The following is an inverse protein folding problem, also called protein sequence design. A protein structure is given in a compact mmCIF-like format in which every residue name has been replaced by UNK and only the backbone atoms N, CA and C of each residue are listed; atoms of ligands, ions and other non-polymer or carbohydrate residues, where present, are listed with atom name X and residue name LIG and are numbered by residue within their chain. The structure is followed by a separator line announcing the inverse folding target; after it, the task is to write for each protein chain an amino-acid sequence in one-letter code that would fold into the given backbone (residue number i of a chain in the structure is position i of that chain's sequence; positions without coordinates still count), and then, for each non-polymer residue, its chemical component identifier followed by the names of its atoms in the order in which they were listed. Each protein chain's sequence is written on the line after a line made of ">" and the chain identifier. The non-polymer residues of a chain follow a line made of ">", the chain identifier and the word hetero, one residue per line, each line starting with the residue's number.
data_IF_330879831356
#
_entry.id   IF_330879831356
#
_cell.length_a   1.000
_cell.length_b   1.000
_cell.length_c   1.000
_cell.angle_alpha   90.00
_cell.angle_beta   90.00
_cell.angle_gamma   90.00
#
_symmetry.space_group_name_H-M   'P 1'
#
loop_
_entity.id
_entity.type
_entity.pdbx_description
1 polymer ?
#
# COMPACT_ATOMS: atom_id res chain seq x y z
N UNK A 1 -7.01 51.18 13.95
CA UNK A 1 -7.92 49.66 14.19
C UNK A 1 -8.45 50.18 12.79
N UNK A 2 -8.02 49.11 11.72
CA UNK A 2 -8.92 49.36 10.21
C UNK A 2 -9.83 48.21 10.28
N UNK A 3 -11.43 48.47 9.94
CA UNK A 3 -12.02 46.98 9.90
C UNK A 3 -11.71 46.67 8.49
N UNK A 4 -11.25 45.24 8.84
CA UNK A 4 -11.55 44.36 7.68
C UNK A 4 -13.00 43.71 6.91
N UNK A 5 -13.34 44.59 5.65
CA UNK A 5 -14.49 44.57 5.23
C UNK A 5 -14.20 43.43 4.07
N UNK A 6 -13.90 41.83 4.48
CA UNK A 6 -14.26 40.56 3.52
C UNK A 6 -15.66 40.18 3.68
N UNK A 7 -16.37 40.54 3.11
CA UNK A 7 -17.52 39.96 2.52
C UNK A 7 -17.34 38.66 1.24
N UNK A 8 -16.84 37.62 1.65
CA UNK A 8 -16.56 36.59 1.01
C UNK A 8 -17.64 35.27 2.01
N UNK A 9 -18.83 35.32 1.52
CA UNK A 9 -19.43 34.03 1.95
C UNK A 9 -19.06 32.54 1.60
N UNK A 10 -18.46 31.92 2.86
CA UNK A 10 -18.20 30.63 1.92
C UNK A 10 -18.62 29.60 1.49
N UNK A 11 -18.49 29.54 -0.22
CA UNK A 11 -19.74 28.47 -0.91
C UNK A 11 -19.50 27.53 0.16
N UNK A 12 -20.30 26.90 0.73
CA UNK A 12 -20.82 25.19 1.04
C UNK A 12 -20.28 24.76 -0.23
N UNK A 13 -19.06 24.13 -0.12
CA UNK A 13 -18.79 23.01 -1.16
C UNK A 13 -19.73 21.99 -0.91
N UNK A 14 -20.25 20.80 -2.03
CA UNK A 14 -21.13 19.94 -2.71
C UNK A 14 -19.57 19.35 -2.09
N UNK A 15 -19.41 18.24 -1.19
CA UNK A 15 -18.75 17.26 -0.51
C UNK A 15 -19.82 16.40 -2.16
N UNK A 16 -18.83 16.05 -2.81
CA UNK A 16 -19.33 14.57 -3.52
C UNK A 16 -19.26 13.59 -2.44
N UNK A 17 -20.43 12.95 -2.71
CA UNK A 17 -20.85 11.80 -1.94
C UNK A 17 -19.79 10.58 -1.41
N UNK A 18 -18.59 10.14 -0.91
CA UNK A 18 -18.25 9.11 -1.27
C UNK A 18 -19.07 7.95 -1.02
N UNK A 19 -19.54 7.09 -2.26
CA UNK A 19 -20.34 6.32 -1.84
C UNK A 19 -19.61 5.11 -1.32
N UNK A 20 -17.85 5.15 -1.56
CA UNK A 20 -17.56 4.01 -0.64
C UNK A 20 -16.23 4.51 -0.78
N UNK A 21 -15.61 4.60 0.96
CA UNK A 21 -13.86 4.87 1.31
C UNK A 21 -13.76 3.28 1.43
N UNK A 22 -12.70 3.05 0.73
CA UNK A 22 -12.18 1.81 1.06
C UNK A 22 -11.24 1.83 2.47
N UNK A 23 -11.67 1.19 3.39
CA UNK A 23 -11.30 1.04 4.78
C UNK A 23 -9.41 0.81 4.72
N UNK A 24 -9.45 -0.33 3.93
CA UNK A 24 -7.74 -0.58 3.90
C UNK A 24 -6.78 0.33 2.56
N UNK A 25 -5.74 0.10 3.48
CA UNK A 25 -4.75 1.19 2.13
C UNK A 25 -4.30 0.05 1.39
N UNK A 26 -4.89 -0.20 0.10
CA UNK A 26 -5.02 -0.89 -0.77
C UNK A 26 -5.34 -0.58 -2.27
N UNK A 27 -4.59 -0.78 -3.40
CA UNK A 27 -5.05 0.09 -4.88
C UNK A 27 -6.07 -0.62 -5.78
N UNK A 28 -6.90 -1.73 -5.18
CA UNK A 28 -7.97 -2.67 -5.73
C UNK A 28 -8.54 -3.41 -4.67
N UNK A 29 -10.71 -2.57 -4.77
CA UNK A 29 -11.56 -3.17 -4.12
C UNK A 29 -11.39 -4.49 -4.21
N UNK A 30 -11.65 -5.58 -3.20
CA UNK A 30 -12.48 -6.43 -3.05
C UNK A 30 -14.17 -6.61 -2.12
N UNK A 31 -14.74 -7.02 -2.66
CA UNK A 31 -16.08 -7.52 -1.79
C UNK A 31 -15.32 -8.71 -0.61
N UNK A 32 -14.85 -8.53 0.31
CA UNK A 32 -14.49 -9.08 1.17
C UNK A 32 -14.67 -8.86 2.87
N UNK A 33 -15.02 -9.36 3.51
CA UNK A 33 -14.63 -9.09 5.22
C UNK A 33 -13.56 -8.95 5.26
N UNK A 34 -12.72 -7.97 6.40
CA UNK A 34 -11.44 -7.69 6.67
C UNK A 34 -11.70 -7.48 8.64
N UNK A 35 -10.93 -7.60 8.90
CA UNK A 35 -10.39 -7.21 10.76
C UNK A 35 -8.73 -6.63 10.50
N UNK A 36 -9.01 -5.43 10.81
CA UNK A 36 -8.06 -4.84 11.34
C UNK A 36 -7.29 -4.93 12.64
N UNK A 37 -6.18 -5.50 12.40
CA UNK A 37 -5.48 -5.29 13.58
C UNK A 37 -4.32 -3.95 14.23
N UNK A 38 -4.98 -3.29 13.81
CA UNK A 38 -4.57 -1.39 14.57
C UNK A 38 -4.49 -1.93 15.83
N UNK A 39 -4.01 -0.92 16.43
CA UNK A 39 -4.44 -0.43 18.02
C UNK A 39 -3.02 -0.70 18.93
N UNK A 40 -3.34 -1.61 20.30
CA UNK A 40 -2.70 -2.10 21.57
C UNK A 40 -1.61 -3.14 20.59
N UNK A 41 -0.60 -3.08 21.04
CA UNK A 41 0.66 -4.16 20.57
C UNK A 41 1.05 -4.65 21.87
N UNK A 42 1.60 -5.64 22.47
CA UNK A 42 2.72 -5.83 23.47
C UNK A 42 3.96 -5.93 22.99
N UNK A 43 4.51 -5.30 23.42
CA UNK A 43 6.18 -4.76 22.98
C UNK A 43 7.47 -4.80 24.01
N UNK A 44 8.43 -5.29 23.05
CA UNK A 44 9.74 -5.38 23.86
C UNK A 44 10.66 -4.99 22.56
N UNK A 45 12.08 -4.61 23.67
CA UNK A 45 12.94 -4.08 22.96
C UNK A 45 14.12 -5.63 22.89
N UNK A 46 14.61 -5.74 21.98
CA UNK A 46 15.76 -7.08 21.92
C UNK A 46 17.34 -6.31 21.37
N UNK A 47 17.75 -6.03 22.61
CA UNK A 47 18.85 -5.11 22.72
C UNK A 47 20.06 -5.73 21.80
N UNK A 48 19.88 -7.10 22.32
CA UNK A 48 21.20 -8.00 22.20
C UNK A 48 20.73 -9.08 21.08
N UNK A 49 19.32 -8.75 20.30
CA UNK A 49 19.11 -9.55 19.33
C UNK A 49 19.26 -11.50 19.70
N UNK A 50 19.04 -11.60 21.09
CA UNK A 50 18.38 -13.00 21.64
C UNK A 50 17.05 -13.29 21.60
N UNK A 51 16.43 -12.75 21.49
CA UNK A 51 14.85 -13.30 21.19
C UNK A 51 14.50 -14.61 20.70
N UNK A 52 15.24 -14.43 19.33
CA UNK A 52 15.34 -16.00 18.22
C UNK A 52 15.30 -17.19 18.85
N UNK A 53 17.01 -16.87 19.57
CA UNK A 53 17.55 -17.91 20.46
C UNK A 53 16.97 -18.19 21.90
N UNK A 54 16.14 -17.64 22.13
CA UNK A 54 15.38 -17.90 23.22
C UNK A 54 13.81 -18.13 23.19
N UNK A 55 13.77 -18.29 21.82
CA UNK A 55 12.37 -18.65 21.41
C UNK A 55 11.22 -17.64 21.45
N UNK A 56 10.99 -16.37 21.62
CA UNK A 56 10.05 -15.23 22.10
C UNK A 56 8.90 -15.70 21.42
N UNK A 57 9.07 -16.31 20.02
CA UNK A 57 8.12 -15.99 19.23
C UNK A 57 7.26 -17.71 20.01
N UNK A 58 7.53 -18.26 20.80
CA UNK A 58 6.40 -19.06 21.69
C UNK A 58 5.96 -18.76 22.77
N UNK A 59 6.15 -17.58 23.40
CA UNK A 59 5.70 -16.82 24.01
C UNK A 59 6.95 -16.08 25.09
N UNK A 60 6.69 -14.68 25.13
CA UNK A 60 7.50 -14.04 26.20
C UNK A 60 6.88 -12.95 27.10
N UNK A 61 7.09 -12.63 27.97
CA UNK A 61 6.65 -11.88 29.17
C UNK A 61 7.21 -9.99 28.64
N UNK A 62 6.16 -9.41 28.19
CA UNK A 62 6.44 -8.13 27.33
C UNK A 62 6.09 -7.01 28.34
N UNK A 63 6.78 -6.19 28.66
CA UNK A 63 7.12 -5.41 29.41
C UNK A 63 6.85 -3.77 29.46
N UNK A 64 6.28 -3.76 28.08
CA UNK A 64 5.21 -2.29 27.45
C UNK A 64 4.21 -2.90 26.41
N UNK A 65 3.82 -1.89 26.16
CA UNK A 65 2.81 -2.01 25.37
C UNK A 65 3.16 -0.63 23.99
N UNK A 66 2.95 -1.06 22.80
CA UNK A 66 3.04 -0.39 21.52
C UNK A 66 2.02 -0.10 20.83
N UNK A 67 1.55 1.22 20.52
CA UNK A 67 0.45 1.59 19.28
C UNK A 67 1.17 1.02 17.98
N UNK A 68 -0.08 0.10 17.08
CA UNK A 68 0.54 0.08 15.44
C UNK A 68 -1.22 1.05 14.83
N UNK A 69 -0.63 1.45 13.80
CA UNK A 69 0.81 1.66 13.04
C UNK A 69 1.41 2.51 14.33
N UNK A 70 2.95 2.84 14.18
CA UNK A 70 3.29 3.94 14.91
C UNK A 70 5.07 3.35 15.02
N UNK A 71 6.19 4.21 15.15
CA UNK A 71 7.19 4.10 15.02
C UNK A 71 7.97 3.38 16.31
N UNK A 72 9.00 2.68 16.16
CA UNK A 72 9.65 2.22 16.93
C UNK A 72 10.52 3.41 18.10
N UNK A 73 10.49 4.25 17.12
CA UNK A 73 11.01 5.56 17.85
C UNK A 73 10.00 6.04 19.41
N UNK A 74 9.12 6.16 18.57
CA UNK A 74 7.61 6.24 19.81
C UNK A 74 7.43 5.86 20.64
N UNK A 75 7.48 4.70 20.14
CA UNK A 75 7.56 3.55 21.38
C UNK A 75 8.36 3.24 22.27
N UNK A 76 10.01 3.47 22.19
CA UNK A 76 10.75 4.00 23.36
C UNK A 76 10.81 4.95 24.01
N UNK A 77 10.48 6.35 22.98
CA UNK A 77 9.74 7.57 24.43
C UNK A 77 8.86 6.81 25.14
N UNK A 78 7.60 6.78 24.49
CA UNK A 78 6.48 6.18 25.32
C UNK A 78 6.39 5.31 26.46
N UNK A 79 7.33 4.23 25.88
CA UNK A 79 7.97 3.67 27.21
C UNK A 79 8.77 3.61 28.29
N UNK A 80 9.59 4.99 27.99
CA UNK A 80 10.59 5.88 28.24
C UNK A 80 12.25 4.95 28.14
N UNK A 81 12.12 3.96 27.43
CA UNK A 81 13.43 3.07 27.09
C UNK A 81 14.53 3.75 26.67
N UNK A 82 15.47 3.91 26.99
CA UNK A 82 16.95 4.14 26.86
C UNK A 82 17.77 3.43 25.68
N UNK A 83 18.21 3.48 24.58
CA UNK A 83 19.31 2.82 24.24
C UNK A 83 21.13 2.72 24.58
N UNK A 84 21.21 2.37 25.43
CA UNK A 84 22.43 3.07 26.17
C UNK A 84 22.28 4.41 26.71
N UNK A 85 22.91 5.48 26.64
CA UNK A 85 22.66 6.58 27.15
C UNK A 85 22.05 7.71 26.39
N UNK A 86 21.25 7.08 24.73
CA UNK A 86 20.59 7.98 24.49
C UNK A 86 18.57 7.81 24.50
N UNK A 87 18.00 8.62 23.70
CA UNK A 87 16.78 8.00 23.80
C UNK A 87 16.27 7.54 22.64
N UNK A 88 17.19 7.67 21.56
CA UNK A 88 17.40 7.19 20.39
C UNK A 88 18.23 5.67 20.16
N UNK A 89 17.71 4.78 19.25
CA UNK A 89 18.54 3.93 19.17
C UNK A 89 19.80 4.24 17.97
N UNK A 90 21.18 3.28 18.35
CA UNK A 90 22.11 3.26 17.34
C UNK A 90 22.25 2.26 16.72
N UNK A 91 22.96 2.60 15.56
CA UNK A 91 23.75 1.43 14.97
C UNK A 91 22.75 0.12 14.17
N UNK A 92 22.23 -0.46 15.61
CA UNK A 92 21.08 -1.16 14.98
C UNK A 92 19.93 -1.35 15.99
N UNK A 93 18.41 -1.67 16.22
CA UNK A 93 17.69 -1.85 17.00
C UNK A 93 16.59 -3.31 16.41
N UNK A 94 16.46 -3.57 17.25
CA UNK A 94 15.11 -5.37 17.27
C UNK A 94 14.67 -5.13 18.18
N UNK A 95 12.78 -4.86 17.57
CA UNK A 95 11.53 -4.48 18.62
C UNK A 95 11.01 -6.02 18.06
N UNK A 96 10.80 -6.34 19.05
CA UNK A 96 9.47 -7.52 19.35
C UNK A 96 7.79 -7.03 19.46
N UNK A 97 6.68 -7.07 19.33
CA UNK A 97 5.45 -6.83 18.97
C UNK A 97 4.69 -8.50 18.97
N UNK A 98 3.77 -8.62 20.15
CA UNK A 98 3.21 -9.29 19.84
C UNK A 98 0.90 -8.80 20.48
N UNK A 99 0.33 -9.39 19.17
CA UNK A 99 -1.09 -9.01 19.93
C UNK A 99 -1.84 -10.63 19.83
N UNK A 100 -3.05 -10.78 19.99
CA UNK A 100 -3.98 -12.16 20.21
C UNK A 100 -4.77 -10.84 19.25
N UNK A 101 -5.27 -12.26 18.79
CA UNK A 101 -7.05 -11.81 17.81
C UNK A 101 -7.78 -12.84 17.89
N UNK A 102 -9.06 -12.64 17.94
CA UNK A 102 -10.48 -14.03 17.73
C UNK A 102 -10.29 -14.79 16.51
N UNK A 103 -10.38 -16.47 16.36
CA UNK A 103 -11.17 -16.69 15.10
C UNK A 103 -11.57 -15.69 14.40
N UNK A 104 -10.82 -15.32 12.46
CA UNK A 104 -12.35 -14.80 12.00
C UNK A 104 -13.19 -15.01 11.41
N UNK A 105 -14.53 -14.48 11.33
CA UNK A 105 -15.55 -15.31 10.53
C UNK A 105 -15.68 -14.98 9.31
N UNK A 106 -14.97 -15.84 8.61
CA UNK A 106 -15.52 -15.77 7.12
C UNK A 106 -16.91 -15.81 6.55
N UNK A 107 -17.15 -15.00 5.28
CA UNK A 107 -18.26 -14.73 4.84
C UNK A 107 -18.93 -16.35 4.36
N UNK A 108 -17.94 -16.91 4.13
CA UNK A 108 -18.28 -18.61 3.83
C UNK A 108 -18.11 -19.96 4.56
N UNK A 109 -17.57 -18.93 5.89
CA UNK A 109 -16.65 -20.18 6.93
C UNK A 109 -15.19 -20.72 6.67
N UNK A 110 -14.78 -21.26 7.51
CA UNK A 110 -13.32 -21.03 7.37
C UNK A 110 -12.93 -22.66 6.54
N UNK A 111 -12.17 -22.24 5.51
CA UNK A 111 -11.93 -23.63 4.84
C UNK A 111 -13.26 -23.66 3.59
N UNK A 112 -13.74 -22.92 3.43
CA UNK A 112 -14.19 -22.81 1.50
C UNK A 112 -13.64 -23.34 0.88
N UNK A 113 -13.66 -24.18 -0.20
CA UNK A 113 -12.36 -24.48 -1.26
C UNK A 113 -11.91 -23.66 -1.85
N UNK A 114 -12.56 -22.44 -2.63
CA UNK A 114 -12.13 -21.03 -3.21
C UNK A 114 -12.03 -19.77 -2.58
N UNK A 115 -11.49 -20.07 -0.92
CA UNK A 115 -11.18 -18.83 -0.39
C UNK A 115 -9.90 -19.02 0.44
N UNK A 116 -9.41 -18.24 1.05
CA UNK A 116 -7.92 -18.36 1.59
C UNK A 116 -8.15 -17.01 2.88
N UNK A 117 -7.78 -17.32 3.80
CA UNK A 117 -7.31 -16.18 4.70
C UNK A 117 -5.99 -16.03 4.69
N UNK A 118 -6.08 -14.36 4.41
CA UNK A 118 -4.41 -13.58 4.37
C UNK A 118 -4.33 -12.72 5.44
N UNK A 119 -3.06 -12.47 5.59
CA UNK A 119 -2.56 -11.34 6.54
C UNK A 119 -2.13 -10.68 5.66
N UNK A 120 -2.07 -9.18 5.64
CA UNK A 120 -1.65 -8.45 5.05
C UNK A 120 -0.89 -7.36 6.02
N UNK A 121 0.12 -6.93 5.83
CA UNK A 121 1.29 -5.71 6.23
C UNK A 121 1.08 -4.87 5.22
N UNK A 122 0.26 -3.60 5.42
CA UNK A 122 0.35 -2.73 4.46
C UNK A 122 1.83 -1.80 4.37
N UNK A 123 2.82 -1.94 5.45
CA UNK A 123 3.96 -1.97 5.26
C UNK A 123 5.19 -1.94 6.50
N UNK A 124 6.19 -2.95 6.76
CA UNK A 124 6.89 -2.59 8.18
C UNK A 124 8.05 -3.14 7.74
N UNK A 125 9.37 -2.80 8.55
CA UNK A 125 11.06 -3.00 7.95
C UNK A 125 11.86 -2.39 9.16
N UNK A 126 13.05 -2.34 9.01
CA UNK A 126 13.49 -2.90 7.72
C UNK A 126 13.55 -4.72 7.29
N UNK A 127 14.05 -5.52 8.84
CA UNK A 127 13.61 -6.75 8.65
C UNK A 127 12.60 -7.46 9.21
N UNK A 128 11.61 -7.86 8.48
CA UNK A 128 10.40 -8.64 9.19
C UNK A 128 10.14 -9.77 9.17
N UNK A 129 9.98 -10.98 10.66
CA UNK A 129 9.71 -11.77 10.76
C UNK A 129 8.20 -12.10 11.34
N UNK A 130 7.65 -12.87 11.31
CA UNK A 130 6.41 -13.24 12.00
C UNK A 130 6.08 -14.66 11.97
N UNK A 131 5.31 -14.55 13.14
CA UNK A 131 4.79 -15.98 13.89
C UNK A 131 3.37 -16.14 13.75
N UNK A 132 2.82 -17.19 13.63
CA UNK A 132 1.24 -17.29 13.81
C UNK A 132 1.39 -18.55 14.83
N UNK A 133 0.72 -18.04 16.33
CA UNK A 133 0.73 -19.48 16.94
C UNK A 133 2.03 -19.92 17.42
N UNK A 134 3.30 -19.33 16.92
CA UNK A 134 4.50 -19.96 17.71
C UNK A 134 5.12 -20.74 16.04
N UNK A 135 4.46 -20.79 14.70
CA UNK A 135 5.06 -21.47 13.64
C UNK A 135 5.43 -19.80 12.87
N UNK A 136 6.54 -20.00 12.17
CA UNK A 136 6.47 -19.19 11.21
C UNK A 136 6.16 -19.16 10.15
N UNK A 137 5.59 -17.78 9.95
CA UNK A 137 5.17 -17.91 8.60
C UNK A 137 5.96 -17.25 7.18
N UNK A 138 5.56 -17.47 6.45
CA UNK A 138 6.27 -17.12 4.92
C UNK A 138 5.38 -16.67 3.59
N UNK A 139 6.22 -15.63 3.47
CA UNK A 139 4.88 -14.50 2.44
C UNK A 139 4.98 -15.33 1.58
N UNK A 140 3.28 -14.75 1.08
CA UNK A 140 3.21 -15.45 -0.54
C UNK A 140 4.17 -15.32 -1.94
N UNK A 141 5.33 -15.00 -1.65
CA UNK A 141 6.53 -14.78 -2.30
C UNK A 141 7.95 -16.06 -1.89
N UNK A 142 7.51 -16.58 -0.96
CA UNK A 142 8.37 -17.84 -0.52
C UNK A 142 9.19 -16.88 0.74
N UNK A 143 9.32 -15.86 0.94
CA UNK A 143 10.27 -15.29 1.81
C UNK A 143 9.99 -15.60 3.33
N UNK A 144 10.98 -16.26 3.93
CA UNK A 144 10.83 -16.38 5.72
C UNK A 144 11.41 -14.79 6.55
N UNK A 145 11.35 -14.12 5.60
CA UNK A 145 12.24 -12.67 6.08
C UNK A 145 12.02 -11.37 5.27
N UNK A 146 10.62 -10.46 5.22
CA UNK A 146 10.58 -9.49 4.47
C UNK A 146 11.38 -8.57 4.95
N UNK A 147 12.16 -8.12 3.59
CA UNK A 147 13.37 -7.38 3.60
C UNK A 147 12.57 -5.66 3.02
N UNK A 148 12.64 -4.42 3.89
CA UNK A 148 11.61 -3.50 3.19
C UNK A 148 10.61 -2.48 4.43
N UNK A 149 10.79 -1.23 4.22
CA UNK A 149 9.54 -0.97 5.07
C UNK A 149 8.88 0.01 4.22
N UNK A 150 8.42 -0.25 3.19
CA UNK A 150 7.65 0.99 2.07
C UNK A 150 6.53 0.26 1.48
N UNK A 151 6.63 -0.81 1.28
CA UNK A 151 5.81 -1.93 0.44
C UNK A 151 5.21 -3.17 1.56
N UNK A 152 3.56 -3.23 1.11
CA UNK A 152 2.86 -4.34 1.50
C UNK A 152 3.65 -5.74 0.86
N UNK A 153 3.06 -6.79 2.19
CA UNK A 153 3.66 -7.94 1.75
C UNK A 153 2.02 -8.79 2.57
N UNK A 154 2.04 -9.82 2.27
CA UNK A 154 1.12 -11.10 2.63
C UNK A 154 1.63 -12.08 3.05
N UNK A 155 0.56 -13.35 3.70
CA UNK A 155 0.89 -14.83 3.79
C UNK A 155 -0.89 -15.27 3.65
N UNK A 156 -0.65 -16.20 3.26
CA UNK A 156 -1.23 -17.18 3.16
C UNK A 156 -1.77 -18.31 4.39
N UNK A 157 -2.97 -17.99 4.87
CA UNK A 157 -2.86 -18.60 6.16
C UNK A 157 -3.64 -20.07 6.22
N UNK A 158 -2.55 -20.82 6.43
CA UNK A 158 -3.66 -22.18 6.61
C UNK A 158 -4.46 -22.37 7.63
N UNK A 159 -5.83 -23.22 7.45
CA UNK A 159 -6.68 -22.85 8.45
C UNK A 159 -6.47 -24.04 9.43
N UNK A 160 -5.52 -24.74 9.48
CA UNK A 160 -5.03 -26.04 10.48
C UNK A 160 -4.09 -25.73 11.39
N UNK A 161 -3.62 -24.41 11.42
CA UNK A 161 -2.97 -23.91 12.14
C UNK A 161 -3.61 -22.70 12.97
N UNK A 162 -4.89 -22.08 12.67
CA UNK A 162 -5.74 -21.55 13.33
C UNK A 162 -6.06 -21.65 14.63
N UNK A 163 -6.65 -21.10 15.48
CA UNK A 163 -7.36 -21.42 16.76
C UNK A 163 -8.52 -20.54 17.54
N UNK A 164 -8.98 -20.70 18.61
CA UNK A 164 -9.66 -19.83 18.58
C UNK A 164 -9.87 -18.88 19.10
N UNK A 165 -8.38 -18.50 19.86
CA UNK A 165 -7.60 -17.19 20.00
C UNK A 165 -6.08 -17.93 19.54
N UNK A 166 -5.92 -16.30 18.48
CA UNK A 166 -4.70 -16.23 17.74
C UNK A 166 -3.53 -15.43 17.92
N UNK A 167 -2.63 -15.65 18.05
CA UNK A 167 -1.48 -15.10 18.44
C UNK A 167 -0.69 -15.08 17.14
N UNK A 168 -0.34 -13.63 17.02
CA UNK A 168 0.40 -13.11 15.62
C UNK A 168 1.99 -12.50 17.25
N UNK A 169 3.43 -12.83 16.24
CA UNK A 169 4.40 -12.40 17.17
C UNK A 169 4.95 -11.94 15.55
N UNK A 170 5.41 -10.69 15.89
CA UNK A 170 6.62 -9.83 14.83
C UNK A 170 7.47 -9.26 15.04
N UNK A 171 8.55 -9.78 14.85
CA UNK A 171 9.70 -9.17 14.70
C UNK A 171 10.13 -8.10 13.74
N UNK A 172 10.98 -6.89 14.25
CA UNK A 172 11.47 -6.13 13.53
C UNK A 172 12.54 -5.89 13.48
N UNK A 173 13.54 -6.01 12.94
CA UNK A 173 14.91 -5.22 12.80
C UNK A 173 15.41 -4.17 11.94
N UNK A 174 16.04 -3.22 12.34
CA UNK A 174 16.70 -2.24 11.18
C UNK A 174 17.96 -1.72 11.92
N UNK A 175 18.28 -1.42 10.94
CA UNK A 175 20.10 -0.60 11.22
C UNK A 175 20.42 0.46 10.63
N UNK A 176 21.59 1.11 11.05
CA UNK A 176 21.87 2.48 10.57
C UNK A 176 22.70 2.38 9.24
N UNK A 177 22.81 1.10 8.67
CA UNK A 177 23.78 0.88 6.87
C UNK A 177 22.87 1.99 6.25
N UNK A 178 23.88 2.52 5.45
CA UNK A 178 23.94 3.49 4.54
C UNK A 178 23.37 2.84 3.29
N UNK A 179 24.27 1.91 3.25
CA UNK A 179 24.13 1.08 2.15
C UNK A 179 22.17 0.71 1.64
N UNK A 180 21.61 0.20 2.86
CA UNK A 180 20.52 -0.15 2.54
C UNK A 180 19.23 1.01 1.72
N UNK A 181 17.79 0.78 1.38
CA UNK A 181 17.13 2.32 0.98
C UNK A 181 16.53 2.97 2.17
N UNK A 182 16.57 4.28 2.44
CA UNK A 182 16.47 5.08 3.38
C UNK A 182 15.05 6.08 3.23
N UNK A 183 14.38 6.23 3.86
CA UNK A 183 13.25 7.21 3.73
C UNK A 183 13.20 8.86 4.45
N UNK A 184 12.90 8.36 5.82
CA UNK A 184 12.88 9.51 7.20
C UNK A 184 13.91 8.47 7.82
N UNK A 185 14.70 7.59 7.45
CA UNK A 185 15.48 7.25 8.86
C UNK A 185 17.16 7.52 8.70
N UNK A 186 17.61 8.02 9.57
CA UNK A 186 18.79 8.39 10.09
C UNK A 186 19.89 7.18 9.68
N UNK A 187 21.35 7.26 8.75
CA UNK A 187 22.22 6.29 8.75
C UNK A 187 23.29 6.73 9.44
N UNK A 188 24.52 5.63 9.08
CA UNK A 188 25.70 6.49 9.63
C UNK A 188 26.34 7.40 9.08
N UNK A 189 26.28 7.89 7.78
CA UNK A 189 27.01 8.61 6.69
C UNK A 189 25.67 10.07 6.71
N UNK A 190 24.62 9.57 7.36
CA UNK A 190 23.25 11.06 7.02
C UNK A 190 22.75 11.04 8.53
N UNK A 191 22.83 12.24 9.03
CA UNK A 191 22.39 12.95 10.52
C UNK A 191 21.61 13.57 10.01
N UNK A 192 20.39 14.10 10.40
CA UNK A 192 19.61 14.90 10.14
C UNK A 192 19.67 16.50 9.68
N UNK A 193 20.63 16.92 10.60
CA UNK A 193 21.14 18.08 10.53
C UNK A 193 20.82 19.82 10.08
N UNK A 194 19.21 19.40 10.61
CA UNK A 194 18.47 20.90 9.96
C UNK A 194 16.99 20.17 9.63
N UNK A 195 17.04 19.05 9.24
CA UNK A 195 15.80 18.84 8.65
C UNK A 195 14.80 18.44 9.57
N UNK A 196 13.53 19.13 9.06
CA UNK A 196 12.03 19.32 10.21
C UNK A 196 11.27 17.91 10.00
N UNK A 197 11.57 16.64 10.22
CA UNK A 197 10.66 15.47 10.15
C UNK A 197 11.13 14.72 11.38
N UNK A 198 10.75 14.00 11.50
CA UNK A 198 10.54 12.58 12.42
C UNK A 198 11.31 11.65 12.29
N UNK A 199 12.40 10.75 13.17
CA UNK A 199 12.76 9.34 12.28
C UNK A 199 11.93 8.27 12.66
N UNK A 200 10.91 7.36 11.75
CA UNK A 200 9.97 6.69 11.30
C UNK A 200 10.34 5.76 10.95
N UNK A 201 10.26 4.30 12.35
CA UNK A 201 10.71 2.89 11.34
C UNK A 201 10.10 2.06 12.19
N UNK A 202 10.38 1.17 11.32
CA UNK A 202 9.30 -0.24 12.09
C UNK A 202 7.73 -0.33 11.19
N UNK A 203 6.81 -0.38 12.51
CA UNK A 203 5.50 -0.53 12.32
C UNK A 203 4.28 0.41 11.40
N UNK A 204 5.38 0.78 10.00
CA UNK A 204 4.62 1.79 9.36
C UNK A 204 3.49 1.65 8.77
N UNK A 205 2.55 0.55 8.90
CA UNK A 205 1.08 0.55 8.23
C UNK A 205 0.48 -0.49 9.08
N UNK A 206 -0.85 -0.25 8.49
CA UNK A 206 -2.10 -1.16 8.93
C UNK A 206 -1.44 -1.99 8.86
N UNK A 207 -1.70 -3.05 9.86
CA UNK A 207 -2.30 -5.37 9.70
C UNK A 207 -3.47 -5.34 9.41
N UNK A 208 -4.03 -6.20 8.52
CA UNK A 208 -5.54 -6.37 8.46
C UNK A 208 -5.14 -8.29 7.98
N UNK A 209 -6.59 -9.01 8.09
CA UNK A 209 -7.04 -10.19 7.91
C UNK A 209 -8.17 -9.88 6.57
N UNK A 210 -8.15 -10.73 5.51
CA UNK A 210 -9.05 -10.43 4.80
C UNK A 210 -9.49 -11.89 4.50
N UNK A 211 -10.55 -11.98 3.35
CA UNK A 211 -10.91 -13.61 2.95
C UNK A 211 -10.84 -13.15 1.69
N UNK A 212 -9.82 -13.62 0.78
CA UNK A 212 -9.30 -14.21 -0.74
C UNK A 212 -9.62 -15.17 -1.02
N UNK A 213 -10.07 -14.79 -2.31
CA UNK A 213 -10.19 -16.46 -3.25
C UNK A 213 -8.62 -16.88 -3.82
N UNK A 214 -9.21 -18.31 -3.67
CA UNK A 214 -7.70 -19.11 -4.11
C UNK A 214 -6.97 -18.48 -5.34
N UNK A 215 -7.86 -18.83 -6.25
CA UNK A 215 -6.85 -18.66 -7.46
C UNK A 215 -7.88 -17.11 -7.70
N UNK A 216 -7.13 -16.46 -8.02
CA UNK A 216 -7.37 -14.61 -7.46
C UNK A 216 -6.22 -13.73 -8.75
N UNK A 217 -7.00 -12.89 -9.07
CA UNK A 217 -6.41 -11.46 -9.42
C UNK A 217 -5.75 -11.08 -8.24
N UNK A 218 -4.39 -10.41 -7.91
CA UNK A 218 -3.61 -9.69 -6.91
C UNK A 218 -4.23 -8.18 -6.72
N UNK A 219 -3.67 -7.88 -5.86
CA UNK A 219 -4.27 -6.01 -5.17
C UNK A 219 -3.19 -5.12 -6.20
N UNK A 220 -2.36 -5.48 -7.53
CA UNK A 220 -1.75 -4.59 -8.50
C UNK A 220 -2.13 -4.76 -9.85
N UNK A 221 -2.80 -3.67 -10.59
CA UNK A 221 -2.91 -3.30 -12.02
C UNK A 221 -1.99 -2.51 -12.34
N UNK A 222 -1.41 -2.88 -13.80
CA UNK A 222 -0.51 -1.84 -14.34
C UNK A 222 -1.17 -1.52 -15.51
N UNK A 223 -1.86 0.01 -15.69
CA UNK A 223 -2.54 0.11 -16.66
C UNK A 223 -1.43 1.41 -17.42
N UNK A 224 -1.50 1.14 -19.22
CA UNK A 224 -0.78 1.56 -19.83
C UNK A 224 -1.68 1.92 -20.86
N UNK A 225 -1.62 3.08 -21.35
CA UNK A 225 -2.64 4.18 -22.53
C UNK A 225 -1.97 4.09 -23.45
N UNK A 226 -1.95 4.01 -24.97
CA UNK A 226 -2.00 4.54 -26.09
C UNK A 226 -3.07 5.52 -26.45
N UNK A 227 -2.34 6.62 -26.08
CA UNK A 227 -4.27 7.28 -26.51
C UNK A 227 -3.63 7.56 -27.87
N UNK A 228 -3.16 7.72 -29.24
CA UNK A 228 -3.34 7.71 -30.58
C UNK A 228 -3.79 6.13 -30.94
N UNK A 229 -4.12 5.36 -30.64
CA UNK A 229 -4.53 4.07 -30.96
C UNK A 229 -5.69 3.65 -30.20
N UNK A 230 -6.40 4.59 -29.05
CA UNK A 230 -7.40 4.41 -28.19
C UNK A 230 -7.18 2.83 -27.52
N UNK A 231 -5.63 2.56 -26.63
CA UNK A 231 -5.60 1.12 -26.75
C UNK A 231 -5.14 1.20 -25.16
N UNK A 232 -5.72 0.31 -24.27
CA UNK A 232 -5.55 0.22 -22.60
C UNK A 232 -4.74 -1.03 -22.12
N UNK A 233 -3.71 -1.30 -22.30
CA UNK A 233 -3.08 -2.36 -21.92
C UNK A 233 -2.89 -2.23 -20.12
N UNK A 234 -3.65 -3.62 -19.60
CA UNK A 234 -3.88 -4.26 -18.73
C UNK A 234 -2.92 -4.98 -18.22
N UNK A 235 -1.87 -5.12 -16.92
CA UNK A 235 -1.12 -6.01 -16.64
C UNK A 235 -1.38 -6.29 -15.02
N UNK A 236 -1.59 -7.59 -15.45
CA UNK A 236 -2.26 -8.49 -14.23
C UNK A 236 -1.40 -9.19 -13.17
N UNK A 237 -0.88 -9.35 -12.16
CA UNK A 237 -0.57 -10.27 -10.69
C UNK A 237 -1.99 -10.91 -10.79
N UNK A 238 -1.57 -12.42 -10.99
CA UNK A 238 -2.51 -13.53 -10.22
C UNK A 238 -1.86 -14.32 -9.44
N UNK A 239 -2.18 -15.18 -8.84
CA UNK A 239 -2.11 -16.07 -7.93
C UNK A 239 -2.92 -17.70 -7.70
N UNK A 240 -2.23 -18.16 -8.54
CA UNK A 240 -3.26 -19.66 -8.76
C UNK A 240 -2.79 -20.67 -7.93
N UNK A 241 -3.11 -21.50 -7.83
CA UNK A 241 -2.99 -22.62 -6.84
C UNK A 241 -3.03 -23.67 -7.95
N UNK A 242 -4.99 -23.78 -8.36
CA UNK A 242 -5.10 -24.88 -8.96
C UNK A 242 -4.77 -24.21 -10.66
N UNK A 243 -3.78 -25.71 -11.34
CA UNK A 243 -3.88 -25.15 -12.85
C UNK A 243 -5.32 -25.50 -13.44
N UNK A 244 -5.56 -25.04 -14.70
CA UNK A 244 -6.51 -25.07 -15.62
C UNK A 244 -7.11 -24.07 -16.47
N UNK A 245 -8.27 -23.91 -17.26
CA UNK A 245 -8.84 -23.23 -17.77
C UNK A 245 -9.29 -21.81 -17.10
N UNK A 246 -8.82 -20.79 -17.59
CA UNK A 246 -9.58 -19.65 -16.88
C UNK A 246 -9.70 -18.62 -17.74
N UNK A 247 -11.34 -17.91 -17.86
CA UNK A 247 -11.69 -16.70 -18.57
C UNK A 247 -11.13 -15.25 -17.79
N UNK A 248 -10.24 -14.37 -18.26
CA UNK A 248 -10.51 -13.15 -17.13
C UNK A 248 -11.27 -11.94 -18.40
N UNK A 249 -12.47 -11.82 -17.38
CA UNK A 249 -13.36 -10.78 -18.23
C UNK A 249 -13.01 -9.17 -17.62
N UNK A 250 -13.12 -8.55 -18.05
CA UNK A 250 -12.70 -7.20 -18.21
C UNK A 250 -14.30 -6.26 -18.62
N UNK A 251 -14.38 -5.25 -17.25
CA UNK A 251 -15.36 -4.60 -17.26
C UNK A 251 -15.51 -3.46 -17.35
N UNK A 252 -15.28 -2.06 -18.24
CA UNK A 252 -15.05 -0.82 -18.34
C UNK A 252 -16.36 -0.38 -17.77
N UNK A 253 -16.29 1.17 -17.12
CA UNK A 253 -17.25 2.18 -17.19
C UNK A 253 -16.92 3.27 -16.46
N UNK A 254 -17.27 3.87 -17.17
CA UNK A 254 -17.70 5.84 -16.73
C UNK A 254 -17.50 5.52 -14.87
N UNK A 255 -16.98 5.83 -14.51
CA UNK A 255 -17.20 5.98 -12.81
C UNK A 255 -18.23 6.90 -12.53
N UNK A 256 -18.51 8.45 -13.07
CA UNK A 256 -19.42 8.90 -12.92
C UNK A 256 -20.82 8.36 -13.04
N UNK A 257 -20.93 7.29 -14.00
CA UNK A 257 -22.26 6.81 -14.08
C UNK A 257 -22.54 5.43 -13.26
N UNK A 258 -23.17 5.81 -12.52
CA UNK A 258 -24.04 4.61 -12.13
C UNK A 258 -24.95 3.57 -13.04
N UNK A 259 -24.39 3.35 -14.24
CA UNK A 259 -24.87 2.67 -15.09
C UNK A 259 -24.55 1.13 -14.90
N UNK A 260 -25.69 0.40 -15.43
CA UNK A 260 -25.01 -1.41 -15.00
C UNK A 260 -24.55 -1.47 -16.26
N UNK A 261 -24.59 -0.93 -16.85
CA UNK A 261 -23.79 -1.43 -18.46
C UNK A 261 -22.80 -0.75 -18.93
N UNK A 262 -21.88 -1.53 -18.80
CA UNK A 262 -20.37 -1.30 -19.62
C UNK A 262 -20.18 -0.75 -20.74
N UNK A 263 -19.07 0.37 -20.88
CA UNK A 263 -18.62 0.60 -22.30
C UNK A 263 -18.37 -0.46 -22.91
N UNK A 264 -17.46 -1.00 -22.44
CA UNK A 264 -16.43 -2.43 -23.09
C UNK A 264 -16.25 -3.24 -22.12
N UNK A 265 -16.35 -4.72 -22.89
CA UNK A 265 -16.37 -6.03 -22.13
C UNK A 265 -15.71 -6.90 -23.11
N UNK A 266 -14.55 -7.31 -22.53
CA UNK A 266 -13.31 -8.41 -23.28
C UNK A 266 -13.54 -9.43 -22.29
N UNK A 267 -13.17 -10.59 -23.41
CA UNK A 267 -12.88 -11.75 -22.64
C UNK A 267 -11.97 -12.40 -23.23
N UNK A 268 -10.67 -12.89 -22.28
CA UNK A 268 -9.60 -12.95 -22.81
C UNK A 268 -9.52 -14.76 -22.13
N UNK A 269 -9.26 -16.04 -22.48
CA UNK A 269 -8.82 -16.81 -22.25
C UNK A 269 -7.74 -17.34 -22.18
N UNK A 270 -7.37 -18.29 -20.86
CA UNK A 270 -6.10 -18.63 -20.52
C UNK A 270 -5.75 -19.84 -19.80
N UNK A 271 -4.89 -20.56 -19.81
CA UNK A 271 -4.53 -21.37 -19.65
C UNK A 271 -3.59 -21.06 -18.57
N UNK A 272 -3.96 -21.42 -17.08
CA UNK A 272 -2.93 -21.01 -15.86
C UNK A 272 -2.29 -21.88 -15.39
N UNK A 273 -1.09 -21.91 -15.25
CA UNK A 273 -0.27 -23.01 -14.29
C UNK A 273 -0.05 -22.74 -12.94
N UNK A 274 -0.20 -23.64 -12.06
CA UNK A 274 0.22 -23.44 -11.04
C UNK A 274 1.70 -22.10 -10.66
N UNK A 275 1.00 -21.03 -9.96
CA UNK A 275 2.76 -19.57 -9.75
C UNK A 275 2.78 -19.16 -10.71
N UNK A 276 1.82 -19.31 -11.98
CA UNK A 276 1.94 -18.51 -12.94
C UNK A 276 1.15 -16.63 -12.28
N UNK A 277 2.37 -16.23 -12.72
CA UNK A 277 1.64 -14.48 -11.86
C UNK A 277 1.56 -13.90 -12.76
N UNK A 278 2.00 -13.55 -14.03
CA UNK A 278 2.10 -12.30 -15.48
C UNK A 278 0.85 -12.47 -16.24
N UNK A 279 -0.65 -11.66 -16.47
CA UNK A 279 -1.45 -11.46 -17.46
C UNK A 279 -1.33 -9.99 -18.28
N UNK A 280 -0.74 -10.43 -19.06
CA UNK A 280 -1.27 -8.91 -19.99
C UNK A 280 -2.51 -8.80 -20.88
N UNK A 281 -2.88 -8.08 -21.17
CA UNK A 281 -4.18 -8.05 -22.07
C UNK A 281 -4.35 -6.48 -22.64
N UNK A 282 -5.14 -6.22 -24.04
CA UNK A 282 -4.95 -5.04 -24.05
C UNK A 282 -6.52 -5.12 -24.70
N UNK A 283 -7.02 -3.73 -24.23
CA UNK A 283 -8.45 -3.68 -24.25
C UNK A 283 -8.80 -2.00 -25.28
N UNK A 284 -9.28 -2.36 -26.03
CA UNK A 284 -9.57 -1.05 -27.04
C UNK A 284 -10.73 -0.36 -26.24
N UNK A 285 -10.66 1.33 -25.83
CA UNK A 285 -11.19 1.87 -25.43
C UNK A 285 -12.25 3.34 -26.64
N UNK A 286 -12.51 3.11 -27.34
CA UNK A 286 -12.81 3.50 -28.25
C UNK A 286 -13.40 5.11 -27.97
N UNK A 287 -13.48 6.35 -28.55
CA UNK A 287 -13.48 7.60 -28.20
C UNK A 287 -13.31 7.84 -26.15
N UNK A 288 -11.92 7.40 -26.04
CA UNK A 288 -11.44 7.54 -24.96
C UNK A 288 -11.18 8.85 -24.14
N UNK A 289 -12.34 9.11 -23.10
CA UNK A 289 -12.01 10.84 -22.59
C UNK A 289 -10.76 10.26 -21.43
N UNK A 290 -9.88 10.89 -21.91
CA UNK A 290 -8.72 11.37 -21.10
C UNK A 290 -8.87 12.08 -20.23
N UNK A 291 -7.93 11.97 -18.98
CA UNK A 291 -7.21 12.08 -17.99
C UNK A 291 -6.77 13.66 -17.84
N UNK A 292 -6.52 14.74 -17.18
CA UNK A 292 -5.96 15.65 -16.70
C UNK A 292 -6.02 16.77 -15.58
N UNK A 293 -5.38 17.28 -15.02
CA UNK A 293 -5.73 18.13 -14.29
C UNK A 293 -6.74 19.08 -13.86
N UNK A 294 -7.47 19.76 -15.06
CA UNK A 294 -8.61 20.26 -15.04
C UNK A 294 -9.77 19.02 -15.59
N UNK A 295 -9.72 18.10 -16.09
CA UNK A 295 -10.74 17.20 -16.14
C UNK A 295 -10.09 15.36 -15.73
N UNK A 296 -10.17 15.24 -14.64
CA UNK A 296 -9.72 14.06 -14.14
C UNK A 296 -10.74 13.01 -14.19
N UNK A 297 -10.90 12.47 -15.39
CA UNK A 297 -11.88 11.70 -16.05
C UNK A 297 -10.93 10.33 -15.51
N UNK A 298 -11.58 9.75 -14.91
CA UNK A 298 -11.60 8.47 -14.53
C UNK A 298 -12.73 6.96 -14.97
N UNK A 299 -11.86 6.12 -15.10
CA UNK A 299 -13.17 4.68 -15.40
C UNK A 299 -13.02 3.64 -14.33
N UNK A 300 -14.14 2.71 -14.43
CA UNK A 300 -13.81 2.25 -12.93
C UNK A 300 -14.00 0.53 -14.20
N UNK A 301 -12.79 0.06 -13.58
CA UNK A 301 -12.22 -1.19 -14.08
C UNK A 301 -13.30 -2.80 -13.03
N UNK A 302 -13.94 -3.36 -13.48
CA UNK A 302 -14.43 -4.65 -12.85
C UNK A 302 -13.27 -6.03 -13.61
N UNK A 303 -12.51 -6.22 -13.32
CA UNK A 303 -11.51 -7.81 -13.63
C UNK A 303 -12.20 -8.78 -12.93
N UNK A 304 -12.62 -9.76 -14.07
CA UNK A 304 -13.43 -11.77 -13.49
C UNK A 304 -12.31 -12.27 -13.95
N UNK A 305 -11.56 -12.71 -12.64
CA UNK A 305 -11.03 -14.15 -13.23
C UNK A 305 -11.72 -15.28 -13.00
N UNK A 306 -12.42 -16.05 -13.92
CA UNK A 306 -13.81 -17.50 -14.00
C UNK A 306 -13.03 -18.17 -14.32
N UNK A 307 -13.42 -19.66 -13.36
CA UNK A 307 -12.79 -21.06 -14.17
C UNK A 307 -13.95 -21.73 -14.58
N UNK A 308 -13.58 -22.53 -15.04
CA UNK A 308 -14.29 -23.45 -15.52
C UNK A 308 -15.64 -24.05 -15.35
N UNK A 309 -15.84 -24.48 -13.91
CA UNK A 309 -16.88 -24.76 -13.05
C UNK A 309 -17.33 -23.02 -12.29
N UNK A 310 -17.44 -22.32 -13.29
CA UNK A 310 -17.80 -20.48 -13.13
C UNK A 310 -17.74 -19.71 -12.07
N UNK A 311 -16.29 -20.21 -11.14
CA UNK A 311 -16.22 -19.45 -10.11
C UNK A 311 -15.47 -17.78 -10.45
N UNK A 312 -16.05 -17.02 -9.89
CA UNK A 312 -15.70 -15.62 -10.11
C UNK A 312 -15.14 -14.91 -9.09
N UNK A 313 -13.59 -14.76 -9.34
CA UNK A 313 -13.04 -14.21 -8.47
C UNK A 313 -12.18 -12.18 -8.86
N UNK A 314 -13.06 -11.78 -8.37
CA UNK A 314 -13.47 -10.09 -8.88
C UNK A 314 -12.46 -9.12 -7.90
N UNK A 315 -11.49 -8.33 -9.19
CA UNK A 315 -11.53 -7.01 -8.26
C UNK A 315 -12.31 -6.03 -9.02
N UNK A 316 -11.87 -4.49 -8.53
CA UNK A 316 -12.27 -3.20 -8.54
C UNK A 316 -11.36 -1.87 -8.52
N UNK A 317 -11.06 -1.27 -9.50
CA UNK A 317 -10.37 -0.58 -9.42
C UNK A 317 -10.38 0.99 -10.27
N UNK A 318 -10.08 2.07 -10.11
CA UNK A 318 -10.16 2.98 -11.21
C UNK A 318 -8.77 3.07 -11.75
N UNK A 319 -9.11 3.85 -13.01
CA UNK A 319 -7.73 4.24 -14.25
C UNK A 319 -8.25 5.36 -14.91
N UNK A 320 -7.11 6.36 -15.02
CA UNK A 320 -7.43 7.29 -15.95
C UNK A 320 -6.21 7.12 -17.23
N UNK A 321 -6.58 7.48 -18.13
CA UNK A 321 -6.42 7.31 -19.71
C UNK A 321 -5.70 8.37 -19.68
N UNK A 322 -3.93 8.29 -20.17
CA UNK A 322 -3.24 9.44 -20.15
C UNK A 322 -2.09 9.08 -20.73
N UNK A 323 -1.57 10.16 -21.38
CA UNK A 323 0.25 10.21 -21.65
C UNK A 323 0.71 10.84 -21.62
N UNK A 324 1.92 10.81 -20.69
CA UNK A 324 2.99 11.64 -20.33
C UNK A 324 4.66 11.52 -20.74
N UNK A 325 5.17 12.65 -21.23
CA UNK A 325 6.64 11.94 -22.18
C UNK A 325 7.37 13.70 -22.20
N UNK A 326 8.30 12.93 -22.12
CA UNK A 326 9.55 14.09 -22.42
C UNK A 326 9.83 14.80 -24.16
N UNK A 327 9.70 15.69 -24.34
CA UNK A 327 10.15 16.40 -25.77
C UNK A 327 11.11 17.31 -25.23
N UNK A 328 12.71 17.27 -25.55
CA UNK A 328 12.95 18.21 -25.45
C UNK A 328 13.06 18.52 -24.10
N UNK A 329 13.14 20.16 -23.60
CA UNK A 329 13.32 20.75 -22.39
C UNK A 329 11.63 20.85 -22.10
N UNK A 330 10.97 20.02 -22.66
CA UNK A 330 9.46 20.54 -22.16
C UNK A 330 8.54 18.88 -21.70
N UNK A 331 7.47 19.32 -21.22
CA UNK A 331 6.80 17.71 -20.35
C UNK A 331 5.32 18.05 -21.52
N UNK A 332 5.18 16.79 -21.81
CA UNK A 332 3.68 16.80 -22.58
C UNK A 332 2.90 15.79 -21.58
N UNK A 333 1.71 16.30 -21.30
CA UNK A 333 0.56 15.94 -20.86
C UNK A 333 -0.58 15.20 -22.24
N UNK A 334 -1.22 14.48 -22.03
CA UNK A 334 -1.78 13.91 -23.74
C UNK A 334 -1.52 14.80 -25.08
N UNK A 335 0.11 14.87 -25.14
CA UNK A 335 0.32 15.30 -26.59
C UNK A 335 0.30 17.22 -26.57
N UNK A 336 -0.06 17.46 -25.43
CA UNK A 336 -0.09 19.17 -24.98
C UNK A 336 1.17 19.26 -23.97
N UNK A 337 1.82 20.35 -24.46
CA UNK A 337 2.60 20.68 -23.04
C UNK A 337 2.20 21.28 -22.10
N UNK A 338 2.68 20.79 -21.14
CA UNK A 338 1.92 21.22 -19.84
C UNK A 338 3.56 22.01 -18.96
N UNK A 339 2.81 23.09 -18.30
CA UNK A 339 3.23 23.70 -17.13
C UNK A 339 3.62 23.14 -15.90
N UNK A 340 4.68 22.42 -15.22
CA UNK A 340 4.35 22.00 -13.83
C UNK A 340 4.24 23.25 -12.54
N UNK A 341 2.98 22.95 -12.00
CA UNK A 341 3.60 23.94 -10.39
C UNK A 341 2.88 23.17 -9.44
N UNK A 342 3.85 22.82 -8.85
CA UNK A 342 4.27 21.62 -7.99
C UNK A 342 4.41 22.01 -6.60
N UNK A 343 4.30 21.68 -5.22
CA UNK A 343 4.25 21.48 -4.02
C UNK A 343 5.25 20.24 -3.72
N UNK A 344 5.94 20.84 -2.52
CA UNK A 344 6.64 19.26 -2.44
C UNK A 344 5.50 19.10 -0.20
N UNK A 345 5.27 17.68 -0.85
CA UNK A 345 4.60 17.20 0.54
C UNK A 345 5.04 15.46 1.48
N UNK A 346 4.98 15.99 3.08
CA UNK A 346 5.24 15.14 3.29
C UNK A 346 4.36 15.01 4.55
N UNK A 347 3.18 13.97 4.67
CA UNK A 347 2.58 13.41 4.75
C UNK A 347 2.58 12.89 6.67
N UNK A 348 4.59 12.90 7.15
CA UNK A 348 4.34 12.30 8.09
C UNK A 348 3.93 11.44 8.79
N UNK A 349 3.11 11.34 10.15
CA UNK A 349 2.41 10.10 10.86
C UNK A 349 0.86 11.16 10.63
N UNK A 350 0.31 12.00 9.80
CA UNK A 350 -0.95 12.20 9.34
C UNK A 350 -1.86 11.15 9.09
N UNK A 351 -2.94 11.67 9.81
CA UNK A 351 -4.33 10.76 9.22
C UNK A 351 -4.84 11.07 8.02
N UNK A 352 -5.65 10.06 7.64
CA UNK A 352 -6.62 10.20 6.32
C UNK A 352 -7.09 11.10 6.37
N UNK A 353 -7.93 11.70 7.17
CA UNK A 353 -8.64 13.19 7.46
C UNK A 353 -7.56 14.57 7.08
N UNK A 354 -6.46 13.97 7.88
CA UNK A 354 -5.27 15.27 7.62
C UNK A 354 -4.98 14.99 6.05
N UNK A 355 -4.62 14.15 5.55
CA UNK A 355 -3.98 13.86 3.97
C UNK A 355 -5.13 14.21 3.30
N UNK A 356 -6.39 14.57 2.98
CA UNK A 356 -7.55 14.89 2.76
C UNK A 356 -7.60 15.99 2.65
N UNK A 357 -7.52 16.72 3.62
CA UNK A 357 -7.37 18.32 3.75
C UNK A 357 -6.01 18.84 3.18
N UNK A 358 -5.32 18.35 3.46
CA UNK A 358 -4.16 18.20 2.86
C UNK A 358 -3.95 18.19 1.21
N UNK A 359 -4.69 17.69 0.59
CA UNK A 359 -4.36 17.40 -0.71
C UNK A 359 -5.68 18.35 -1.29
N UNK A 360 -6.85 18.81 -0.73
CA UNK A 360 -7.94 19.77 -0.91
C UNK A 360 -7.12 20.94 -0.74
N UNK A 361 -6.07 21.32 0.11
CA UNK A 361 -5.70 22.78 -0.17
C UNK A 361 -4.92 22.95 -0.93
N UNK A 362 -3.89 21.75 -1.44
CA UNK A 362 -3.03 21.67 -2.51
C UNK A 362 -3.95 21.97 -3.90
N UNK A 363 -5.47 21.43 -4.01
CA UNK A 363 -5.96 21.50 -5.32
C UNK A 363 -6.27 23.11 -5.42
N UNK A 364 -7.04 23.62 -3.97
CA UNK A 364 -7.09 25.76 -4.14
C UNK A 364 -5.89 25.95 -4.27
N UNK A 365 -5.09 25.59 -3.86
CA UNK A 365 -3.87 26.29 -4.10
C UNK A 365 -4.07 26.95 -5.77
N UNK A 366 -4.14 25.90 -6.75
CA UNK A 366 -3.40 25.64 -7.73
C UNK A 366 -2.69 25.17 -8.09
N UNK A 367 -2.43 23.88 -7.55
CA UNK A 367 -1.29 23.60 -8.19
C UNK A 367 -1.79 21.90 -8.44
N UNK A 368 -0.95 21.62 -9.82
CA UNK A 368 -0.77 20.89 -10.70
C UNK A 368 -0.69 19.41 -10.46
N UNK A 369 0.77 19.71 -9.52
CA UNK A 369 1.59 18.38 -9.11
C UNK A 369 2.11 18.54 -7.80
N UNK A 370 2.14 17.33 -7.49
CA UNK A 370 2.32 17.20 -5.64
C UNK A 370 3.89 16.07 -5.77
N UNK A 371 4.29 16.98 -5.33
CA UNK A 371 5.87 15.69 -4.99
C UNK A 371 6.03 15.27 -3.64
N UNK A 372 5.90 14.36 -3.68
CA UNK A 372 5.84 13.42 -2.24
C UNK A 372 7.08 13.03 -2.07
N UNK A 373 7.55 13.44 -0.82
CA UNK A 373 9.19 13.50 -0.05
C UNK A 373 9.63 12.06 -0.10
N UNK A 374 10.08 11.46 -0.56
CA UNK A 374 11.20 10.41 0.12
C UNK A 374 10.35 9.22 1.29
N UNK A 375 9.25 8.97 0.78
CA UNK A 375 8.60 7.72 1.03
C UNK A 375 7.59 6.59 1.03
N UNK A 376 7.59 5.71 1.70
CA UNK A 376 6.47 4.99 1.44
C UNK A 376 5.32 5.91 1.45
N UNK A 377 4.34 5.84 0.22
CA UNK A 377 3.61 6.93 0.01
C UNK A 377 2.06 5.80 -0.03
N UNK A 378 0.99 6.14 1.13
CA UNK A 378 0.33 5.84 1.26
C UNK A 378 -1.15 5.48 0.17
N UNK A 379 -1.75 4.05 -0.64
CA UNK A 379 -1.90 4.13 -1.80
C UNK A 379 -3.31 4.93 -1.80
N UNK A 380 -3.87 5.59 -0.69
CA UNK A 380 -5.37 6.43 -0.78
C UNK A 380 -4.83 7.94 -1.14
N UNK A 381 -3.14 8.12 -2.05
CA UNK A 381 -2.78 9.46 -1.52
C UNK A 381 -3.29 9.49 -3.38
N UNK A 382 -2.71 8.20 -3.79
CA UNK A 382 -2.75 7.97 -5.28
C UNK A 382 -4.64 8.27 -5.56
N UNK A 383 -5.24 7.52 -4.95
CA UNK A 383 -6.31 7.48 -5.15
C UNK A 383 -7.19 8.89 -5.04
N UNK A 384 -6.47 9.96 -4.10
CA UNK A 384 -7.17 11.29 -4.02
C UNK A 384 -6.61 12.00 -5.03
N UNK A 385 -5.17 11.77 -5.73
CA UNK A 385 -4.63 12.54 -6.84
C UNK A 385 -5.01 12.08 -8.06
N UNK A 386 -5.91 11.18 -8.20
CA UNK A 386 -6.27 10.85 -9.36
C UNK A 386 -7.59 11.60 -9.81
N UNK A 387 -8.66 11.54 -8.33
CA UNK A 387 -10.10 12.00 -8.66
C UNK A 387 -9.53 13.95 -8.54
N UNK A 388 -8.72 14.00 -7.60
CA UNK A 388 -8.45 15.93 -7.89
C UNK A 388 -8.23 16.52 -8.91
N UNK A 389 -7.41 15.45 -9.91
CA UNK A 389 -6.63 16.31 -11.05
C UNK A 389 -5.02 16.37 -10.73
N UNK A 390 -4.17 15.78 -10.13
CA UNK A 390 -3.24 16.12 -9.60
C UNK A 390 -2.26 15.18 -10.11
N UNK A 391 -1.15 15.62 -10.35
CA UNK A 391 -0.18 14.87 -10.88
C UNK A 391 0.66 14.35 -9.69
N UNK A 392 1.52 13.41 -9.77
CA UNK A 392 2.36 12.92 -8.73
C UNK A 392 3.88 12.56 -9.36
N UNK A 393 4.31 13.43 -8.61
CA UNK A 393 6.08 13.21 -8.35
C UNK A 393 6.12 12.06 -7.29
N UNK A 394 6.47 10.84 -7.50
CA UNK A 394 6.44 10.04 -5.96
C UNK A 394 8.34 9.66 -6.19
N UNK A 395 8.84 9.59 -4.70
CA UNK A 395 10.29 9.63 -5.00
C UNK A 395 10.22 8.49 -3.62
N UNK A 396 11.23 6.83 -4.54
CA UNK A 396 11.33 5.99 -3.70
C UNK A 396 12.44 6.14 -2.81
N UNK A 397 12.42 5.45 -1.75
CA UNK A 397 13.52 5.49 -0.71
C UNK A 397 14.69 4.97 -1.43
N UNK A 398 16.05 5.80 -1.12
CA UNK A 398 16.94 5.81 -1.09
C UNK A 398 18.05 5.41 -0.58
N UNK A 399 19.38 4.45 -0.88
CA UNK A 399 20.48 4.30 0.12
C UNK A 399 21.38 5.59 -0.15
N UNK A 400 21.82 6.29 1.00
CA UNK A 400 22.73 7.46 1.45
C UNK A 400 23.97 7.05 1.37
N UNK A 401 24.37 5.78 0.48
CA UNK A 401 25.96 5.35 -0.08
C UNK A 401 25.27 4.70 -1.50
N UNK A 402 26.52 5.01 -2.33
CA UNK A 402 26.34 4.60 -3.90
C UNK A 402 27.34 3.50 -4.20
N UNK A 403 26.77 2.26 -3.81
CA UNK A 403 28.20 1.22 -3.90
C UNK A 403 27.66 0.06 -4.71
N UNK A 404 27.77 -0.93 -5.13
CA UNK A 404 27.02 -2.16 -5.53
C UNK A 404 25.96 -3.08 -4.96
N UNK A 405 26.65 -2.96 -3.81
CA UNK A 405 25.69 -3.21 -2.82
C UNK A 405 24.59 -2.65 -2.19
N UNK A 406 24.51 -1.64 -2.50
CA UNK A 406 23.39 -0.46 -2.38
C UNK A 406 22.54 -0.34 -3.85
N UNK A 407 22.77 -0.31 -5.08
CA UNK A 407 22.46 -0.57 -6.01
C UNK A 407 21.54 -1.81 -6.08
N UNK A 408 22.46 -2.79 -5.39
CA UNK A 408 21.42 -4.12 -5.49
C UNK A 408 20.32 -4.21 -4.49
N UNK A 409 20.25 -3.42 -3.08
CA UNK A 409 19.80 -3.49 -1.86
C UNK A 409 18.37 -2.05 -2.59
N UNK A 410 18.38 -1.42 -3.62
CA UNK A 410 17.80 -0.79 -4.14
C UNK A 410 16.43 -1.68 -5.30
N UNK A 411 16.61 -2.34 -6.08
CA UNK A 411 16.57 -2.97 -7.29
C UNK A 411 15.17 -3.88 -6.54
#
# INVERSE_FOLDING_TARGET
>A
MHPNYGLTKSLEESKAEETFVDPLPRAVLRPSSFMLLDGEWRFALDLDDTGILKSWHLGHQYEHTAHWPGSIEDHMATAKIQHGESTSWKDKIVAWYEREFPLPELANGNGHPHSILQLTFGACGYETRVWLNGIPLRTIEGEDVHVGEYTSFSYELNPSILRTVNRLTVRIADTMDAEIPRGKQESHVYKRGGIWYQTYTGAVRSIWLETVERNRLRSRVGVVSSIEDNLVRFNFTARIHDPGHYTLRLKIYHRIQDSSEPIVTDEFPFCLEAGEKRQRVVVEIPDAHLWSPEDPHLYRLKAQLIDEDGYVAEIETHFGIRKIESRGCSIYLNNQKIYLDGILYQPAAATYEEIKDHMYAMKKLGCNLVRIHIAGVDPRIYKMADRLGLLLWVEVPSPHSSTQRSRVAHR
#
